data_IF_991195844584
#
_entry.id   IF_991195844584
#
_cell.length_a   1.000
_cell.length_b   1.000
_cell.length_c   1.000
_cell.angle_alpha   90.00
_cell.angle_beta   90.00
_cell.angle_gamma   90.00
#
_symmetry.space_group_name_H-M   'P 1'
#
loop_
_entity.id
_entity.type
_entity.pdbx_description
1 polymer ?
#
# COMPACT_ATOMS: atom_id res chain seq x y z
N UNK A 1 32.36 -8.63 5.88
CA UNK A 1 31.17 -7.68 4.93
C UNK A 1 30.48 -8.59 4.40
N UNK A 2 28.62 -8.45 4.24
CA UNK A 2 27.77 -9.03 3.76
C UNK A 2 27.77 -8.85 2.26
N UNK A 3 27.83 -9.71 1.65
CA UNK A 3 27.60 -9.34 -0.24
C UNK A 3 25.87 -8.38 0.25
N UNK A 4 25.99 -7.89 -1.26
CA UNK A 4 24.81 -7.06 -1.80
C UNK A 4 23.57 -7.95 -1.85
N UNK A 5 22.70 -7.75 -1.28
CA UNK A 5 21.11 -8.40 -0.75
C UNK A 5 20.38 -8.88 -2.00
N UNK A 6 19.84 -9.98 -2.45
CA UNK A 6 19.04 -9.89 -3.65
C UNK A 6 18.62 -9.14 -4.08
N UNK A 7 17.83 -8.41 -3.26
CA UNK A 7 16.62 -7.78 -3.12
C UNK A 7 17.23 -6.26 -3.44
N UNK A 8 18.16 -6.10 -3.20
CA UNK A 8 19.04 -4.86 -3.68
C UNK A 8 19.43 -4.73 -5.37
N UNK A 9 19.57 -6.01 -5.87
CA UNK A 9 19.99 -6.14 -7.44
C UNK A 9 19.12 -5.37 -8.27
N UNK A 10 19.57 -4.27 -9.33
CA UNK A 10 19.26 -3.86 -10.14
C UNK A 10 18.19 -4.59 -11.00
N UNK A 11 17.31 -5.13 -11.42
CA UNK A 11 16.31 -5.83 -12.16
C UNK A 11 16.68 -5.23 -13.51
N UNK A 12 17.06 -4.22 -13.69
CA UNK A 12 17.47 -3.91 -15.24
C UNK A 12 19.14 -4.76 -16.27
N UNK A 13 19.63 -4.96 -15.04
CA UNK A 13 20.72 -5.72 -15.24
C UNK A 13 20.49 -7.46 -15.71
N UNK A 14 19.03 -7.70 -15.27
CA UNK A 14 18.69 -8.76 -15.25
C UNK A 14 18.12 -9.60 -16.55
N UNK A 15 17.76 -8.57 -17.59
CA UNK A 15 16.40 -8.33 -18.67
C UNK A 15 16.69 -9.23 -19.53
N UNK A 16 18.68 -10.10 -19.76
CA UNK A 16 18.52 -11.13 -20.91
C UNK A 16 18.53 -12.39 -20.18
N UNK A 17 18.44 -12.40 -19.20
CA UNK A 17 18.51 -13.71 -18.39
C UNK A 17 17.11 -14.51 -18.74
N UNK A 18 17.33 -15.96 -19.30
CA UNK A 18 15.80 -16.72 -19.91
C UNK A 18 14.48 -16.90 -18.97
N UNK A 19 14.75 -16.74 -17.49
CA UNK A 19 13.54 -16.96 -16.65
C UNK A 19 12.82 -15.66 -16.12
N UNK A 20 13.86 -14.70 -16.58
CA UNK A 20 13.36 -13.08 -16.47
C UNK A 20 11.90 -12.65 -16.23
N UNK A 21 11.11 -12.10 -15.02
CA UNK A 21 9.83 -11.40 -15.37
C UNK A 21 9.49 -10.78 -16.71
N UNK A 22 8.41 -10.86 -17.45
CA UNK A 22 7.93 -9.95 -18.59
C UNK A 22 8.18 -8.41 -18.36
N UNK A 23 7.71 -7.80 -16.94
CA UNK A 23 8.05 -6.09 -16.88
C UNK A 23 9.69 -5.76 -16.57
N UNK A 24 10.73 -7.29 -16.43
CA UNK A 24 11.87 -6.95 -16.46
C UNK A 24 12.05 -6.78 -17.72
N UNK A 25 12.15 -8.01 -18.41
CA UNK A 25 12.33 -7.73 -19.82
C UNK A 25 12.04 -6.22 -21.02
N UNK A 26 11.06 -6.08 -20.56
CA UNK A 26 9.82 -4.80 -20.77
C UNK A 26 10.86 -3.49 -20.90
N UNK A 27 11.12 -3.40 -19.57
CA UNK A 27 11.75 -2.24 -18.88
C UNK A 27 11.01 -1.11 -18.85
N UNK A 28 11.75 0.02 -18.92
CA UNK A 28 11.16 1.48 -18.77
C UNK A 28 10.10 1.69 -17.70
N UNK A 29 8.51 2.32 -18.16
CA UNK A 29 8.63 2.33 -17.02
C UNK A 29 7.22 1.29 -16.27
N UNK A 30 7.01 0.17 -17.02
CA UNK A 30 6.58 -0.79 -16.95
C UNK A 30 7.45 -1.58 -15.95
N UNK A 31 8.43 -1.60 -15.73
CA UNK A 31 9.54 -2.13 -14.79
C UNK A 31 9.09 -0.95 -13.26
N UNK A 32 9.45 0.38 -13.69
CA UNK A 32 9.36 1.15 -12.79
C UNK A 32 7.72 0.99 -11.65
N UNK A 33 6.82 0.42 -12.34
CA UNK A 33 5.15 0.41 -11.82
C UNK A 33 6.11 -1.46 -11.33
N UNK A 34 6.28 -2.19 -12.02
CA UNK A 34 6.51 -3.05 -11.32
C UNK A 34 7.16 -3.83 -9.71
N UNK A 35 8.43 -2.74 -9.84
CA UNK A 35 9.53 -2.26 -8.92
C UNK A 35 8.68 -1.75 -7.50
N UNK A 36 7.64 -0.89 -7.76
CA UNK A 36 6.89 -0.17 -6.49
C UNK A 36 5.53 -0.43 -6.49
N UNK A 37 4.64 -1.63 -7.03
CA UNK A 37 4.12 -2.33 -7.51
C UNK A 37 3.42 -2.47 -5.94
N UNK A 38 4.02 -3.47 -4.74
CA UNK A 38 3.40 -3.39 -3.31
C UNK A 38 3.38 -2.12 -2.56
N UNK A 39 4.19 -0.83 -2.80
CA UNK A 39 3.38 0.34 -2.37
C UNK A 39 2.80 1.15 -3.08
N UNK A 40 2.63 1.30 -4.30
CA UNK A 40 1.15 1.37 -5.35
C UNK A 40 0.19 1.00 -4.86
N UNK A 41 0.26 -0.48 -3.97
CA UNK A 41 -1.25 -1.28 -3.99
C UNK A 41 -1.83 -0.33 -2.65
N UNK A 42 -1.12 -0.70 -1.74
CA UNK A 42 -0.77 0.18 -0.26
C UNK A 42 -1.55 1.05 -0.57
N UNK A 43 -0.91 2.32 -0.75
CA UNK A 43 -1.16 3.84 -1.19
C UNK A 43 -2.62 3.85 -1.91
N UNK A 44 -3.08 2.93 -2.85
CA UNK A 44 -4.45 2.69 -3.65
C UNK A 44 -5.46 2.29 -2.53
N UNK A 45 -4.98 1.41 -1.60
CA UNK A 45 -5.55 0.82 -0.74
C UNK A 45 -5.96 1.78 0.16
N UNK A 46 -5.44 2.55 0.93
CA UNK A 46 -5.01 3.71 2.02
C UNK A 46 -6.33 4.57 1.11
N UNK A 47 -5.83 5.26 0.01
CA UNK A 47 -6.88 6.43 -0.34
C UNK A 47 -8.01 5.89 -0.56
N UNK A 48 -8.81 4.75 -1.11
CA UNK A 48 -9.92 4.06 -0.82
C UNK A 48 -10.69 3.86 0.24
N UNK A 49 -9.63 3.23 1.30
CA UNK A 49 -10.21 3.19 2.55
C UNK A 49 -10.67 4.67 3.44
N UNK A 50 -9.63 5.75 3.36
CA UNK A 50 -9.51 6.52 3.61
C UNK A 50 -10.67 7.83 3.33
N UNK A 51 -10.78 7.49 2.09
CA UNK A 51 -12.09 8.20 1.28
C UNK A 51 -13.35 7.73 1.75
N UNK A 52 -13.67 6.86 2.27
CA UNK A 52 -14.83 6.17 2.69
C UNK A 52 -14.59 6.33 3.76
N UNK A 53 -14.04 6.57 4.85
CA UNK A 53 -13.70 6.73 6.30
C UNK A 53 -14.22 8.37 6.16
N UNK A 54 -13.64 9.07 5.50
CA UNK A 54 -13.96 10.32 5.84
C UNK A 54 -15.54 10.86 5.27
N UNK A 55 -15.64 9.76 4.43
CA UNK A 55 -17.13 10.36 3.81
C UNK A 55 -18.53 9.94 4.96
N UNK A 56 -18.24 8.60 5.32
CA UNK A 56 -18.73 8.04 6.38
C UNK A 56 -18.74 8.59 7.69
N UNK A 57 -17.66 9.01 8.19
CA UNK A 57 -16.96 9.59 9.69
C UNK A 57 -17.71 11.24 8.91
N UNK A 58 -17.90 11.85 8.21
CA UNK A 58 -18.46 13.67 8.16
C UNK A 58 -20.43 13.17 8.29
N UNK A 59 -20.86 12.24 7.53
CA UNK A 59 -21.90 11.95 8.16
C UNK A 59 -22.23 11.58 9.42
N UNK A 60 -21.83 10.89 10.12
CA UNK A 60 -21.95 10.61 11.54
C UNK A 60 -21.85 11.50 12.19
N UNK A 61 -20.52 12.17 12.53
CA UNK A 61 -20.31 13.35 12.81
C UNK A 61 -21.33 14.75 12.62
N UNK A 62 -22.09 14.71 11.80
CA UNK A 62 -23.24 15.08 11.11
C UNK A 62 -24.30 15.21 12.15
N UNK A 63 -24.85 14.14 12.08
CA UNK A 63 -25.79 13.40 12.67
C UNK A 63 -25.99 13.36 14.32
N UNK A 64 -24.15 13.04 15.02
CA UNK A 64 -24.25 13.37 16.16
C UNK A 64 -24.30 15.37 16.50
N UNK A 65 -23.66 16.34 15.53
CA UNK A 65 -24.12 17.64 15.91
C UNK A 65 -25.45 18.11 15.39
N UNK A 66 -26.46 17.02 14.80
CA UNK A 66 -27.79 17.66 14.51
C UNK A 66 -28.48 17.46 15.82
N UNK A 67 -27.95 15.79 16.53
CA UNK A 67 -28.45 15.65 17.69
C UNK A 67 -28.62 16.86 18.90
N UNK A 68 -27.46 17.79 18.96
CA UNK A 68 -26.76 18.69 20.02
C UNK A 68 -27.46 20.13 19.50
N UNK A 69 -27.87 20.07 18.46
CA UNK A 69 -28.38 21.41 17.56
C UNK A 69 -27.22 22.03 17.11
N UNK A 70 -26.20 21.20 17.08
CA UNK A 70 -25.42 22.58 15.93
C UNK A 70 -25.08 22.21 14.83
N UNK A 71 -24.99 23.44 14.12
CA UNK A 71 -24.18 23.29 12.68
C UNK A 71 -23.65 22.46 11.98
N UNK A 72 -24.23 21.60 11.09
CA UNK A 72 -23.87 20.50 10.35
C UNK A 72 -22.07 21.30 9.36
N UNK A 73 -21.28 20.58 9.97
CA UNK A 73 -19.88 20.76 8.71
C UNK A 73 -19.77 19.79 7.48
N UNK A 74 -19.26 20.73 6.09
CA UNK A 74 -18.78 19.60 5.31
C UNK A 74 -17.34 18.96 5.49
N UNK A 75 -17.00 17.84 4.52
CA UNK A 75 -16.11 16.87 4.53
C UNK A 75 -14.94 17.56 4.95
N UNK A 76 -14.91 18.90 4.23
CA UNK A 76 -13.56 19.40 4.62
C UNK A 76 -13.16 19.69 6.06
N UNK A 77 -14.28 20.64 6.33
CA UNK A 77 -13.99 21.03 7.44
C UNK A 77 -14.10 19.53 8.85
N UNK A 78 -14.81 18.69 8.37
CA UNK A 78 -14.80 17.17 9.23
C UNK A 78 -12.83 17.18 9.12
N UNK A 79 -11.89 16.95 7.88
CA UNK A 79 -10.75 16.83 8.08
C UNK A 79 -9.51 17.44 8.88
N UNK A 80 -10.24 18.72 8.96
CA UNK A 80 -9.39 19.77 10.38
C UNK A 80 -9.84 19.02 11.41
N UNK A 81 -11.13 18.33 11.54
CA UNK A 81 -11.30 17.72 13.22
C UNK A 81 -10.44 16.72 13.94
N UNK A 82 -10.11 17.08 15.10
CA UNK A 82 -9.15 16.24 15.78
C UNK A 82 -10.38 14.53 15.72
N UNK A 83 -11.66 14.99 15.42
CA UNK A 83 -12.20 13.25 15.87
C UNK A 83 -11.70 12.19 14.79
N UNK A 84 -12.01 13.12 13.37
CA UNK A 84 -11.33 12.27 12.36
C UNK A 84 -9.72 11.16 12.96
N UNK A 85 -8.88 12.52 12.69
CA UNK A 85 -7.55 11.89 13.47
C UNK A 85 -7.42 11.08 14.41
N UNK A 86 -8.34 11.06 15.55
CA UNK A 86 -8.37 10.07 16.77
C UNK A 86 -9.29 8.76 16.47
N UNK A 87 -10.54 8.83 15.84
CA UNK A 87 -10.88 7.30 14.80
C UNK A 87 -9.74 6.44 13.91
N UNK A 88 -8.52 7.50 13.08
CA UNK A 88 -7.82 6.97 12.60
C UNK A 88 -6.76 6.57 13.18
N UNK A 89 -6.25 6.89 14.43
CA UNK A 89 -4.91 6.07 15.31
C UNK A 89 -5.62 5.28 16.35
N UNK A 90 -6.56 5.45 16.64
CA UNK A 90 -7.46 4.25 17.66
C UNK A 90 -7.69 2.67 17.24
N UNK A 91 -7.71 3.05 15.37
CA UNK A 91 -8.35 1.71 15.14
C UNK A 91 -7.59 0.60 14.96
N UNK A 92 -7.28 0.32 16.17
CA UNK A 92 -6.21 -1.30 16.04
C UNK A 92 -6.68 -2.79 14.87
N UNK A 93 -8.22 -2.73 14.82
CA UNK A 93 -8.69 -3.43 14.13
C UNK A 93 -8.30 -3.60 12.40
N UNK A 94 -7.87 -2.41 12.14
CA UNK A 94 -6.95 -1.84 10.93
C UNK A 94 -5.81 -2.56 10.55
N UNK A 95 -4.89 -2.80 12.03
CA UNK A 95 -3.83 -3.56 11.66
C UNK A 95 -3.44 -4.63 11.49
N UNK A 96 -4.60 -5.53 11.51
CA UNK A 96 -4.84 -7.42 11.62
C UNK A 96 -4.63 -7.30 9.82
N UNK A 97 -5.68 -6.19 9.27
CA UNK A 97 -6.29 -6.50 8.33
C UNK A 97 -4.65 -5.80 7.23
N UNK A 98 -3.77 -4.85 7.77
CA UNK A 98 -2.82 -4.41 7.04
C UNK A 98 -1.59 -4.91 7.06
N UNK A 99 -1.30 -6.12 8.20
CA UNK A 99 -0.67 -7.31 8.22
C UNK A 99 -1.19 -8.23 7.24
N UNK A 100 -2.35 -8.87 7.48
CA UNK A 100 -2.84 -9.57 6.15
C UNK A 100 -2.55 -9.68 5.14
N UNK A 101 -2.88 -8.33 4.53
CA UNK A 101 -2.80 -7.50 3.18
C UNK A 101 -1.39 -7.53 2.64
N UNK A 102 -0.50 -7.01 3.83
CA UNK A 102 1.00 -7.54 3.59
C UNK A 102 1.25 -8.70 2.92
N UNK A 103 1.23 -9.45 4.01
CA UNK A 103 1.57 -11.17 3.78
C UNK A 103 1.08 -11.79 2.22
N UNK A 104 -0.42 -11.06 2.20
CA UNK A 104 -0.74 -11.72 0.91
C UNK A 104 -0.32 -11.28 -0.10
N UNK A 105 -0.07 -9.65 -0.19
CA UNK A 105 0.02 -8.63 -1.33
C UNK A 105 1.60 -9.05 -2.04
N UNK A 106 2.61 -9.03 -0.57
CA UNK A 106 3.59 -9.47 -0.97
C UNK A 106 4.42 -10.87 -1.47
N UNK A 107 3.33 -11.94 -1.91
CA UNK A 107 3.37 -13.01 -2.45
C UNK A 107 3.49 -12.73 -4.06
N UNK A 108 2.38 -11.84 -4.24
CA UNK A 108 2.32 -11.62 -5.99
C UNK A 108 3.53 -10.28 -6.41
N UNK A 109 2.96 -8.99 -5.69
CA UNK A 109 3.31 -8.28 -6.29
C UNK A 109 4.98 -8.00 -5.53
N UNK A 110 5.88 -6.97 -6.66
CA UNK A 110 7.16 -6.66 -5.87
C UNK A 110 7.86 -5.26 -5.35
N UNK A 111 8.49 -5.13 -4.72
CA UNK A 111 9.17 -3.92 -4.10
C UNK A 111 10.14 -4.23 -4.05
N UNK A 112 10.88 -3.27 -4.84
CA UNK A 112 12.44 -3.07 -4.50
C UNK A 112 13.71 -2.66 -2.92
N UNK A 113 14.16 -3.02 -2.71
CA UNK A 113 14.92 -3.09 -1.64
C UNK A 113 14.04 -3.27 -0.07
N UNK A 114 13.13 -3.93 -0.34
CA UNK A 114 12.23 -4.49 0.74
C UNK A 114 12.69 -6.32 0.76
N UNK A 115 12.93 -6.19 2.09
CA UNK A 115 13.38 -8.40 2.39
C UNK A 115 12.03 -8.90 2.35
N UNK A 116 11.25 -8.06 2.73
CA UNK A 116 9.10 -8.91 2.66
C UNK A 116 8.92 -9.16 1.73
N UNK A 117 9.37 -8.58 0.32
CA UNK A 117 9.28 -8.96 -0.62
C UNK A 117 10.08 -9.53 -1.55
N UNK A 118 10.01 -10.30 -2.43
CA UNK A 118 10.77 -11.35 -3.62
C UNK A 118 11.45 -10.20 -4.60
N UNK A 119 12.61 -10.73 -4.56
CA UNK A 119 13.33 -9.72 -5.60
C UNK A 119 12.44 -9.68 -6.93
N UNK A 120 13.07 -8.55 -7.50
CA UNK A 120 11.91 -7.91 -8.79
C UNK A 120 12.65 -8.78 -9.91
N UNK A 121 13.58 -9.33 -10.21
CA UNK A 121 13.90 -10.15 -10.94
C UNK A 121 14.18 -11.72 -11.15
N UNK A 122 13.54 -12.17 -9.85
CA UNK A 122 12.92 -13.29 -9.12
C UNK A 122 11.69 -13.91 -10.43
N UNK A 123 11.72 -15.17 -11.17
CA UNK A 123 10.73 -16.18 -11.49
C UNK A 123 9.61 -16.24 -10.61
N UNK A 124 8.03 -15.77 -11.44
CA UNK A 124 6.75 -16.34 -9.94
C UNK A 124 6.90 -17.63 -9.85
N UNK A 125 7.70 -18.73 -10.43
CA UNK A 125 8.09 -20.06 -9.72
C UNK A 125 8.81 -19.98 -8.90
N UNK A 126 9.59 -19.10 -8.66
CA UNK A 126 10.25 -19.07 -7.33
C UNK A 126 9.73 -18.70 -6.03
N UNK A 127 8.99 -19.73 -5.06
CA UNK A 127 8.51 -19.59 -4.07
C UNK A 127 9.35 -19.74 -2.68
N UNK A 128 10.40 -18.82 -2.23
CA UNK A 128 10.97 -19.22 -1.03
C UNK A 128 11.99 -19.99 -0.76
N UNK A 129 13.38 -19.43 -0.14
CA UNK A 129 14.00 -20.32 0.59
C UNK A 129 13.94 -20.32 1.83
#
# INVERSE_FOLDING_TARGET
MEGPEPVDRDPRLASERRNAPLPVRRGGWVLVLYEHSLTLAFLGLFLISFTVHVISGCENYNEERAMHGESLVDCAQYLQSSRLWLECLQNWQSEFLAILSMVVLSIFLRQRGSPESKPVDAPNSETGE
#
